data_IF_970200488755
#
_entry.id   IF_970200488755
#
_cell.length_a   1.000
_cell.length_b   1.000
_cell.length_c   1.000
_cell.angle_alpha   90.00
_cell.angle_beta   90.00
_cell.angle_gamma   90.00
#
_symmetry.space_group_name_H-M   'P 1'
#
loop_
_entity.id
_entity.type
_entity.pdbx_description
1 polymer ?
#
# COMPACT_ATOMS: atom_id res chain seq x y z
N UNK A 1 2.75 -30.03 7.46
CA UNK A 1 2.99 -29.34 8.62
C UNK A 1 4.23 -28.34 8.47
N UNK A 2 5.52 -28.95 8.09
CA UNK A 2 6.23 -28.00 7.84
C UNK A 2 6.50 -27.34 6.90
N UNK A 3 6.37 -27.43 5.76
CA UNK A 3 5.70 -26.26 4.49
C UNK A 3 5.39 -25.17 4.82
N UNK A 4 4.40 -25.55 5.49
CA UNK A 4 3.75 -23.84 5.96
C UNK A 4 3.98 -23.26 6.52
N UNK A 5 5.21 -23.59 7.62
CA UNK A 5 6.08 -22.52 8.23
C UNK A 5 7.17 -21.78 7.12
N UNK A 6 7.74 -22.49 6.62
CA UNK A 6 8.53 -22.21 5.35
C UNK A 6 7.78 -21.20 4.78
N UNK A 7 6.90 -21.10 4.38
CA UNK A 7 6.31 -19.67 3.61
C UNK A 7 5.09 -18.67 4.44
N UNK A 8 4.55 -18.94 5.56
CA UNK A 8 4.73 -18.00 6.24
C UNK A 8 4.81 -17.04 6.53
N UNK A 9 6.57 -17.33 7.06
CA UNK A 9 7.42 -16.61 7.82
C UNK A 9 7.99 -15.69 7.20
N UNK A 10 8.01 -15.56 5.74
CA UNK A 10 8.50 -14.79 4.84
C UNK A 10 7.66 -13.38 4.55
N UNK A 11 6.21 -14.14 4.46
CA UNK A 11 5.37 -13.19 3.88
C UNK A 11 4.40 -12.52 4.93
N UNK A 12 4.62 -12.82 6.13
CA UNK A 12 4.51 -12.27 7.40
C UNK A 12 5.60 -11.18 7.55
N UNK A 13 7.35 -11.53 7.22
CA UNK A 13 7.85 -10.25 7.77
C UNK A 13 7.92 -9.20 6.74
N UNK A 14 7.72 -9.46 5.05
CA UNK A 14 7.14 -8.54 3.91
C UNK A 14 6.12 -7.90 4.57
N UNK A 15 5.14 -8.48 4.67
CA UNK A 15 3.56 -7.69 4.99
C UNK A 15 4.03 -6.51 6.67
N UNK A 16 4.46 -6.81 7.50
CA UNK A 16 4.76 -6.09 8.19
C UNK A 16 5.84 -5.36 7.99
N UNK A 17 6.96 -4.97 7.22
CA UNK A 17 7.36 -4.27 6.96
C UNK A 17 6.55 -3.41 5.84
N UNK A 18 5.93 -3.46 4.83
CA UNK A 18 4.87 -2.92 4.37
C UNK A 18 3.77 -1.94 5.67
N UNK A 19 2.98 -2.49 6.69
CA UNK A 19 2.56 -1.68 7.04
C UNK A 19 3.47 -1.05 7.87
N UNK A 20 4.74 -1.08 8.20
CA UNK A 20 5.63 -0.33 9.24
C UNK A 20 5.40 1.05 8.66
N UNK A 21 5.69 0.67 7.10
CA UNK A 21 6.15 1.77 5.80
C UNK A 21 4.98 2.97 6.08
N UNK A 22 4.05 2.00 5.78
CA UNK A 22 2.00 3.49 6.03
C UNK A 22 2.33 3.48 7.24
N UNK A 23 2.71 3.42 8.21
CA UNK A 23 2.21 4.22 9.92
C UNK A 23 3.74 4.74 9.74
N UNK A 24 4.82 4.97 9.34
CA UNK A 24 5.91 5.80 9.09
C UNK A 24 5.32 7.09 8.36
N UNK A 25 4.84 7.27 6.97
CA UNK A 25 3.97 8.06 6.17
C UNK A 25 3.17 8.79 7.18
N UNK A 26 2.06 7.59 7.69
CA UNK A 26 1.04 8.43 8.37
C UNK A 26 1.67 9.28 9.19
N UNK A 27 2.75 8.60 10.27
CA UNK A 27 3.12 9.52 11.21
C UNK A 27 3.85 10.68 11.05
N UNK A 28 4.70 10.64 9.69
CA UNK A 28 5.10 12.32 9.27
C UNK A 28 3.92 13.10 8.59
N UNK A 29 2.64 12.78 8.22
CA UNK A 29 1.86 13.20 8.20
C UNK A 29 1.26 14.55 9.00
N UNK A 30 0.96 13.44 10.27
CA UNK A 30 0.21 13.84 11.39
C UNK A 30 1.29 15.05 12.31
N UNK A 31 3.04 14.38 12.22
CA UNK A 31 3.76 15.13 13.28
C UNK A 31 4.06 16.15 12.00
N UNK A 32 3.95 16.45 10.70
CA UNK A 32 4.31 17.34 9.93
C UNK A 32 2.94 18.85 10.24
N UNK A 33 1.73 18.13 9.94
CA UNK A 33 0.47 19.02 10.21
C UNK A 33 0.36 19.48 11.66
N UNK A 34 0.98 19.01 12.81
CA UNK A 34 1.05 19.73 14.19
C UNK A 34 1.88 20.36 13.91
N UNK A 35 3.14 20.49 13.54
CA UNK A 35 4.18 21.09 13.46
C UNK A 35 4.42 22.30 12.75
N UNK A 36 3.10 22.35 11.99
CA UNK A 36 2.74 23.73 10.69
C UNK A 36 1.44 24.68 11.32
N UNK A 37 1.08 23.91 12.84
CA UNK A 37 -0.33 24.31 13.28
C UNK A 37 -1.53 24.33 12.71
N UNK A 38 -1.69 23.15 12.20
CA UNK A 38 -2.49 22.52 11.29
C UNK A 38 -3.45 21.07 11.94
N UNK A 39 -3.44 21.14 13.20
CA UNK A 39 -3.56 20.05 13.68
C UNK A 39 -5.48 19.18 13.50
N UNK A 40 -5.76 20.63 13.20
CA UNK A 40 -7.62 20.69 12.60
C UNK A 40 -7.65 19.10 11.93
N UNK A 41 -6.38 19.60 10.78
CA UNK A 41 -6.64 18.33 9.46
C UNK A 41 -6.27 17.54 9.70
N UNK A 42 -5.53 16.60 10.65
CA UNK A 42 -5.18 15.63 11.17
C UNK A 42 -6.40 14.24 10.86
N UNK A 43 -7.69 14.82 10.99
CA UNK A 43 -9.00 14.36 10.86
C UNK A 43 -9.08 13.59 9.61
N UNK A 44 -8.96 14.65 8.38
CA UNK A 44 -8.59 14.28 7.06
C UNK A 44 -7.33 13.59 6.71
N UNK A 45 -6.81 13.45 7.07
CA UNK A 45 -5.31 12.60 7.14
C UNK A 45 -6.07 10.83 7.55
N UNK A 46 -6.63 10.99 8.62
CA UNK A 46 -7.51 9.63 8.93
C UNK A 46 -8.07 9.18 8.30
N UNK A 47 -9.27 9.81 8.07
CA UNK A 47 -9.98 9.56 6.93
C UNK A 47 -9.84 8.87 5.71
N UNK A 48 -8.68 9.63 4.96
CA UNK A 48 -7.70 9.24 4.01
C UNK A 48 -7.01 7.44 4.17
N UNK A 49 -6.87 7.40 5.19
CA UNK A 49 -6.18 6.57 5.36
C UNK A 49 -7.06 5.27 6.13
N UNK A 50 -7.68 5.40 6.44
CA UNK A 50 -9.49 4.46 7.21
C UNK A 50 -9.65 4.11 5.42
N UNK A 51 -9.91 5.07 4.26
CA UNK A 51 -10.61 4.55 3.25
C UNK A 51 -9.40 3.60 2.29
N UNK A 52 -8.12 4.01 2.89
CA UNK A 52 -7.12 2.99 2.06
C UNK A 52 -7.34 1.92 2.49
N UNK A 53 -7.28 1.69 3.65
CA UNK A 53 -7.65 0.23 4.48
C UNK A 53 -8.76 -0.24 3.57
N UNK A 54 -9.94 0.47 3.57
CA UNK A 54 -10.81 -0.29 3.25
C UNK A 54 -10.86 -0.50 2.18
N UNK A 55 -10.08 -0.10 1.01
CA UNK A 55 -10.60 0.32 0.01
C UNK A 55 -9.27 -1.48 -0.63
N UNK A 56 -7.92 -1.41 -0.02
CA UNK A 56 -7.12 -2.34 -0.32
C UNK A 56 -7.88 -4.00 0.66
N UNK A 57 -8.71 -3.72 1.56
CA UNK A 57 -9.67 -5.07 2.28
C UNK A 57 -9.87 -5.48 0.64
N UNK A 58 -11.39 -4.67 0.38
CA UNK A 58 -12.13 -5.02 -0.54
C UNK A 58 -11.61 -5.39 -2.07
N UNK A 59 -9.93 -4.91 -2.56
CA UNK A 59 -9.48 -5.55 -3.72
C UNK A 59 -8.84 -6.80 -3.33
N UNK A 60 -8.43 -7.10 -2.19
CA UNK A 60 -7.94 -8.70 -1.78
C UNK A 60 -9.51 -9.57 -1.98
N UNK A 61 -10.55 -9.32 -1.77
CA UNK A 61 -11.78 -9.99 -0.83
C UNK A 61 -12.47 -10.30 -2.79
N UNK A 62 -11.90 -8.94 -3.26
CA UNK A 62 -12.76 -8.97 -4.91
C UNK A 62 -11.87 -10.09 -4.99
N UNK A 63 -10.17 -9.97 -5.24
CA UNK A 63 -9.23 -10.59 -6.12
C UNK A 63 -9.50 -12.41 -5.96
N UNK A 64 -9.46 -12.78 -4.73
CA UNK A 64 -10.42 -13.79 -3.94
C UNK A 64 -11.47 -14.25 -4.97
N UNK A 65 -12.35 -13.70 -5.05
CA UNK A 65 -13.72 -13.61 -5.86
C UNK A 65 -13.50 -14.36 -7.61
N UNK A 66 -12.41 -13.28 -8.04
CA UNK A 66 -12.26 -13.30 -8.94
C UNK A 66 -11.04 -14.41 -9.22
N UNK A 67 -10.33 -14.96 -8.84
CA UNK A 67 -10.14 -16.07 -9.15
C UNK A 67 -10.66 -17.70 -8.71
N UNK A 68 -11.10 -17.46 -8.02
CA UNK A 68 -12.18 -18.90 -7.78
C UNK A 68 -13.02 -19.12 -8.78
N UNK A 69 -13.80 -18.00 -9.56
CA UNK A 69 -14.53 -17.93 -10.53
C UNK A 69 -13.81 -18.46 -12.22
N UNK A 70 -12.54 -18.56 -12.34
CA UNK A 70 -11.90 -19.01 -13.01
C UNK A 70 -11.94 -20.52 -13.71
N UNK A 71 -12.30 -20.48 -15.18
CA UNK A 71 -12.05 -21.76 -15.97
C UNK A 71 -9.99 -22.22 -15.55
N UNK A 72 -9.58 -23.59 -15.24
CA UNK A 72 -8.77 -24.06 -15.08
C UNK A 72 -7.36 -23.98 -16.02
N UNK A 73 -7.88 -23.42 -17.64
CA UNK A 73 -6.55 -23.06 -17.92
C UNK A 73 -6.65 -21.55 -18.23
N UNK A 74 -7.90 -21.08 -18.12
CA UNK A 74 -7.47 -19.24 -17.91
C UNK A 74 -7.20 -18.85 -16.80
N UNK A 75 -6.84 -19.62 -16.08
CA UNK A 75 -6.44 -19.13 -14.38
C UNK A 75 -4.74 -19.83 -14.82
N UNK A 76 -4.33 -20.86 -15.35
CA UNK A 76 -2.75 -20.82 -15.72
C UNK A 76 -2.23 -19.60 -16.33
N UNK A 77 -2.63 -19.10 -17.39
CA UNK A 77 -2.39 -18.05 -18.17
C UNK A 77 -2.18 -16.68 -17.22
N UNK A 78 -3.52 -16.38 -16.59
CA UNK A 78 -3.83 -14.92 -15.79
C UNK A 78 -2.60 -15.30 -14.51
N UNK A 79 -2.62 -16.70 -14.37
CA UNK A 79 -0.73 -16.23 -13.04
C UNK A 79 0.30 -16.31 -14.04
N UNK A 80 0.59 -16.65 -15.06
CA UNK A 80 2.05 -16.29 -15.71
C UNK A 80 1.77 -15.19 -15.98
N UNK A 81 1.04 -14.51 -16.08
CA UNK A 81 0.84 -12.70 -16.95
C UNK A 81 0.86 -12.16 -15.28
N UNK A 82 0.08 -12.49 -14.59
CA UNK A 82 0.09 -11.92 -12.87
C UNK A 82 1.82 -11.63 -12.85
N UNK A 83 2.16 -13.14 -12.86
CA UNK A 83 3.72 -12.81 -11.88
C UNK A 83 4.86 -12.31 -12.55
N UNK A 84 4.81 -12.47 -14.33
CA UNK A 84 5.26 -11.28 -14.65
C UNK A 84 5.35 -9.64 -14.14
N UNK A 85 3.72 -9.18 -14.26
CA UNK A 85 3.40 -7.89 -13.87
C UNK A 85 3.74 -7.41 -12.42
N UNK A 86 3.51 -8.70 -11.73
CA UNK A 86 4.34 -8.55 -9.90
C UNK A 86 5.96 -8.08 -10.25
N UNK A 87 6.60 -8.68 -10.89
CA UNK A 87 8.23 -8.91 -10.53
C UNK A 87 8.90 -7.35 -11.21
N UNK A 88 8.04 -6.52 -12.40
CA UNK A 88 8.13 -5.41 -13.19
C UNK A 88 7.59 -4.45 -11.93
N UNK A 89 6.48 -4.72 -11.38
CA UNK A 89 5.78 -3.76 -10.21
C UNK A 89 6.70 -3.61 -9.09
N UNK A 90 7.05 -4.60 -8.44
CA UNK A 90 8.07 -4.76 -7.33
C UNK A 90 9.28 -4.32 -7.57
N UNK A 91 10.35 -4.61 -8.97
CA UNK A 91 11.20 -3.81 -9.41
C UNK A 91 11.64 -2.34 -9.60
N UNK A 92 10.01 -1.93 -10.07
CA UNK A 92 9.92 -0.49 -10.29
C UNK A 92 9.93 0.29 -8.80
N UNK A 93 9.05 -0.62 -8.00
CA UNK A 93 9.21 0.09 -6.16
C UNK A 93 10.36 0.15 -5.21
N UNK A 94 10.94 -1.48 -6.00
CA UNK A 94 12.34 -1.53 -5.13
C UNK A 94 13.14 0.06 -5.62
N UNK A 95 13.45 0.01 -6.73
CA UNK A 95 14.25 1.40 -7.45
C UNK A 95 13.70 2.72 -7.13
N UNK A 96 12.50 2.65 -6.44
CA UNK A 96 11.40 4.11 -6.09
C UNK A 96 11.80 4.60 -4.74
N UNK A 97 11.77 3.04 -4.04
CA UNK A 97 12.63 3.64 -2.67
C UNK A 97 13.87 3.73 -2.27
N UNK A 98 14.92 2.79 -2.64
CA UNK A 98 15.99 3.14 -2.46
C UNK A 98 16.58 4.51 -2.72
N UNK A 99 15.88 4.94 -3.88
CA UNK A 99 16.20 6.53 -4.54
C UNK A 99 15.60 7.58 -3.33
N UNK A 100 14.24 7.43 -2.94
CA UNK A 100 13.51 8.54 -2.19
C UNK A 100 13.43 8.23 -0.65
N UNK A 101 14.20 7.26 -0.14
CA UNK A 101 14.09 6.83 1.13
C UNK A 101 14.63 8.05 2.56
N UNK A 102 15.34 8.85 1.84
CA UNK A 102 15.56 10.25 2.23
C UNK A 102 15.00 11.60 2.43
N UNK A 103 14.38 11.56 1.26
CA UNK A 103 13.53 12.53 0.56
C UNK A 103 11.93 12.51 0.59
N UNK A 104 11.60 11.39 1.27
CA UNK A 104 10.19 11.01 1.47
C UNK A 104 9.63 12.30 2.44
N UNK A 105 10.39 12.26 3.37
CA UNK A 105 9.83 13.14 4.83
C UNK A 105 9.48 14.68 3.90
N UNK A 106 10.80 15.15 2.83
CA UNK A 106 10.63 16.77 2.62
C UNK A 106 9.59 16.36 1.07
N UNK A 107 9.53 15.38 0.79
CA UNK A 107 8.08 15.41 -0.46
C UNK A 107 6.56 15.68 0.21
N UNK A 108 6.35 14.66 1.48
CA UNK A 108 5.48 14.54 2.10
C UNK A 108 5.27 16.27 2.55
N UNK A 109 5.76 16.92 3.08
CA UNK A 109 6.17 17.93 4.03
C UNK A 109 5.52 19.15 2.99
N UNK A 110 6.63 19.12 1.73
CA UNK A 110 6.06 20.05 0.78
C UNK A 110 4.76 19.81 0.21
N UNK A 111 4.00 18.83 -0.43
CA UNK A 111 2.53 18.23 -1.08
C UNK A 111 1.58 18.30 0.69
N UNK A 112 2.15 18.41 1.99
CA UNK A 112 1.11 19.00 2.82
C UNK A 112 1.22 20.72 2.40
N UNK A 113 2.24 21.10 2.72
CA UNK A 113 2.18 22.66 2.40
C UNK A 113 1.35 23.11 1.52
N UNK A 114 1.48 22.78 0.20
CA UNK A 114 0.96 22.93 -1.02
C UNK A 114 -0.87 22.66 -0.98
N UNK A 115 -1.21 21.69 -0.54
CA UNK A 115 -2.46 21.33 0.52
C UNK A 115 -3.55 22.46 0.86
N UNK A 116 -2.26 22.46 2.04
CA UNK A 116 -2.50 23.52 3.15
C UNK A 116 -2.86 25.21 2.63
N UNK A 117 -1.84 25.58 1.43
CA UNK A 117 -1.95 26.86 0.81
C UNK A 117 -3.24 27.14 0.02
N UNK A 118 -3.89 25.77 -0.59
CA UNK A 118 -5.00 25.44 -1.56
C UNK A 118 -5.76 25.83 -0.50
N UNK A 119 -5.98 25.80 0.66
CA UNK A 119 -7.35 25.50 1.27
C UNK A 119 -8.14 24.04 1.06
N UNK A 120 -7.61 23.22 -0.10
CA UNK A 120 -8.09 22.16 -0.30
C UNK A 120 -8.32 21.43 0.76
N UNK A 121 -9.24 21.24 1.51
CA UNK A 121 -9.06 20.23 2.62
C UNK A 121 -9.21 18.66 2.40
N UNK A 122 -9.39 18.22 1.11
CA UNK A 122 -9.82 17.08 0.71
C UNK A 122 -8.48 16.73 0.20
N UNK A 123 -7.31 17.35 -0.21
CA UNK A 123 -6.22 17.08 -0.74
C UNK A 123 -5.17 16.41 0.70
N UNK A 124 -5.26 16.81 1.49
CA UNK A 124 -5.23 16.11 2.63
C UNK A 124 -5.46 14.38 2.73
N UNK A 125 -6.38 14.58 2.45
CA UNK A 125 -7.43 13.14 2.62
C UNK A 125 -7.47 12.36 1.22
N UNK A 126 -6.74 12.96 0.07
CA UNK A 126 -6.12 12.20 -0.66
C UNK A 126 -5.13 11.79 -0.71
N UNK A 127 -3.61 12.56 -0.53
CA UNK A 127 -2.73 12.39 -0.01
C UNK A 127 -2.62 11.38 0.60
N UNK A 128 -3.32 11.25 2.04
CA UNK A 128 -3.13 10.14 2.80
C UNK A 128 -3.71 8.90 2.16
N UNK A 129 -4.52 8.67 1.43
CA UNK A 129 -5.36 7.51 0.98
C UNK A 129 -4.23 7.11 -0.48
N UNK A 130 -3.79 7.68 -1.07
CA UNK A 130 -2.73 7.38 -2.21
C UNK A 130 -1.62 7.11 -1.68
N UNK A 131 -0.75 7.62 -0.75
CA UNK A 131 0.35 6.90 0.02
C UNK A 131 -0.60 5.49 1.17
N UNK A 132 -1.16 5.32 1.83
CA UNK A 132 -1.44 4.02 2.69
C UNK A 132 -2.12 2.98 1.26
N UNK A 133 -3.06 3.49 0.70
CA UNK A 133 -3.49 2.67 -0.71
C UNK A 133 -2.34 2.09 -1.40
N UNK A 134 -1.31 2.40 -1.62
CA UNK A 134 0.05 2.08 -2.15
C UNK A 134 0.16 0.81 -1.90
N UNK A 135 0.74 1.49 -0.37
CA UNK A 135 1.27 0.19 0.33
C UNK A 135 0.24 -0.81 0.39
N UNK A 136 -1.37 -0.79 1.08
CA UNK A 136 -1.51 -1.52 1.04
C UNK A 136 -2.28 -2.79 -0.02
N UNK A 137 -2.14 -2.03 -1.42
CA UNK A 137 -2.22 -3.12 -2.50
C UNK A 137 -0.77 -3.65 -2.59
N UNK A 138 -0.18 -3.44 -2.61
CA UNK A 138 0.68 -4.09 -2.66
C UNK A 138 1.29 -5.44 -1.84
N UNK A 139 0.85 -4.78 -0.85
CA UNK A 139 0.85 -6.27 0.20
C UNK A 139 -0.11 -7.00 -0.05
N UNK A 140 -1.58 -6.64 -0.95
CA UNK A 140 -2.36 -7.33 -1.22
C UNK A 140 -2.15 -8.44 -2.72
N UNK A 141 -0.95 -7.56 -3.59
CA UNK A 141 -0.61 -8.25 -4.54
C UNK A 141 0.62 -9.19 -4.03
N UNK A 142 1.27 -9.27 -3.13
CA UNK A 142 2.01 -9.92 -2.89
C UNK A 142 1.60 -11.35 -1.75
N UNK A 143 0.80 -11.33 -1.25
CA UNK A 143 0.40 -12.12 -0.16
C UNK A 143 -0.51 -13.09 -1.37
N UNK A 144 -1.08 -12.45 -2.40
CA UNK A 144 -2.04 -13.19 -2.93
C UNK A 144 -0.92 -14.16 -4.38
N UNK A 145 -0.06 -13.48 -4.83
CA UNK A 145 0.78 -14.02 -5.58
C UNK A 145 1.66 -15.61 -4.59
N UNK A 146 1.68 -15.82 -3.23
CA UNK A 146 1.90 -16.48 -2.25
C UNK A 146 0.95 -17.41 -2.24
N UNK A 147 -0.55 -17.34 -2.05
CA UNK A 147 -0.97 -17.96 -2.02
C UNK A 147 -1.56 -18.83 -3.64
N UNK A 148 -1.60 -18.05 -4.57
CA UNK A 148 -1.62 -18.47 -5.61
C UNK A 148 -0.66 -19.76 -5.94
N UNK A 149 0.78 -19.64 -5.53
CA UNK A 149 1.68 -20.53 -5.62
C UNK A 149 1.47 -21.67 -4.86
N UNK A 150 0.42 -21.86 -3.92
CA UNK A 150 0.18 -23.23 -3.10
C UNK A 150 -0.87 -23.99 -3.57
N UNK A 151 -1.55 -24.08 -5.05
CA UNK A 151 -2.62 -24.15 -5.35
C UNK A 151 -1.82 -25.33 -6.81
#
# INVERSE_FOLDING_TARGET
MSEVYETTFPSFLITFREALEAAIIVTIMVTYLRKIGKEDLNKYAYLGTGAALVMSLVAGIALQIFYGGLGKVTSELFEGVASLSAVVVLTSMIFWMTKHSKEIKGEIEVKITQAVTQDELYSITALAFVAVAREGLETVLFLSATFVQDS
#
